data_IF_941500196214
#
_entry.id   IF_941500196214
#
_cell.length_a   1.000
_cell.length_b   1.000
_cell.length_c   1.000
_cell.angle_alpha   90.00
_cell.angle_beta   90.00
_cell.angle_gamma   90.00
#
_symmetry.space_group_name_H-M   'P 1'
#
loop_
_entity.id
_entity.type
_entity.pdbx_description
1 polymer ?
#
# COMPACT_ATOMS: atom_id res chain seq x y z
N UNK A 1 -11.64 -16.28 13.45
CA UNK A 1 -10.44 -15.26 14.37
C UNK A 1 -10.61 -13.74 13.82
N UNK A 2 -11.49 -13.05 14.26
CA UNK A 2 -11.19 -11.66 13.35
C UNK A 2 -10.44 -11.03 12.27
N UNK A 3 -10.08 -10.61 11.06
CA UNK A 3 -8.71 -10.06 10.94
C UNK A 3 -9.27 -8.64 11.69
N UNK A 4 -8.16 -8.18 12.14
CA UNK A 4 -8.24 -6.56 12.22
C UNK A 4 -7.16 -5.40 12.47
N UNK A 5 -7.26 -4.68 12.78
CA UNK A 5 -5.67 -3.97 12.69
C UNK A 5 -4.98 -4.52 14.18
N UNK A 6 -3.71 -4.79 14.04
CA UNK A 6 -2.61 -5.33 15.12
C UNK A 6 -3.03 -6.90 15.32
N UNK A 7 -3.67 -7.48 14.16
CA UNK A 7 -3.47 -8.85 13.98
C UNK A 7 -2.44 -9.43 13.44
N UNK A 8 -1.44 -11.12 13.58
CA UNK A 8 0.06 -11.06 12.89
C UNK A 8 -0.89 -11.94 11.73
N UNK A 9 -0.19 -11.95 10.46
CA UNK A 9 -0.29 -12.54 9.57
C UNK A 9 0.89 -13.30 9.13
N UNK A 10 0.34 -14.70 8.85
CA UNK A 10 1.61 -15.75 9.20
C UNK A 10 1.66 -16.20 7.37
N UNK A 11 2.04 -15.74 6.60
CA UNK A 11 3.63 -16.31 5.56
C UNK A 11 4.47 -17.18 5.46
N UNK A 12 4.86 -17.79 4.59
CA UNK A 12 5.72 -18.51 4.66
C UNK A 12 7.07 -18.35 4.05
N UNK A 13 7.17 -16.68 4.07
CA UNK A 13 8.48 -15.96 3.78
C UNK A 13 8.21 -15.00 4.96
N UNK A 14 7.81 -14.61 5.66
CA UNK A 14 7.71 -13.61 6.93
C UNK A 14 6.96 -14.48 8.02
N UNK A 15 7.65 -14.13 9.36
CA UNK A 15 7.03 -14.26 10.66
C UNK A 15 6.46 -13.30 11.23
N UNK A 16 6.60 -11.75 10.58
CA UNK A 16 6.76 -10.33 11.03
C UNK A 16 5.99 -9.30 10.18
N UNK A 17 5.00 -10.09 10.27
CA UNK A 17 3.25 -9.52 9.05
C UNK A 17 2.74 -8.96 10.18
N UNK A 18 2.15 -7.39 10.04
CA UNK A 18 1.15 -7.22 11.12
C UNK A 18 0.22 -6.20 10.24
N UNK A 19 -1.28 -6.69 10.35
CA UNK A 19 -2.59 -5.92 9.71
C UNK A 19 -2.12 -4.41 10.31
N UNK A 20 -1.76 -3.25 9.28
CA UNK A 20 -1.92 -2.20 9.66
C UNK A 20 -3.48 -1.50 9.33
N UNK A 21 -4.14 -1.77 8.09
CA UNK A 21 -5.62 -1.47 7.72
C UNK A 21 -6.12 -2.28 7.25
N UNK A 22 -7.26 -2.88 7.32
CA UNK A 22 -7.91 -3.84 6.39
C UNK A 22 -8.84 -2.60 5.22
N UNK A 23 -8.88 -2.89 4.11
CA UNK A 23 -8.93 -1.63 3.13
C UNK A 23 -10.88 -2.72 2.45
N UNK A 24 -10.77 -3.38 2.24
CA UNK A 24 -12.03 -4.14 2.27
C UNK A 24 -11.94 -5.45 2.56
N UNK A 25 -13.29 -5.97 2.33
CA UNK A 25 -13.67 -7.95 2.26
C UNK A 25 -14.38 -8.06 1.27
N UNK A 26 -14.38 -9.52 0.66
CA UNK A 26 -14.60 -10.05 -0.42
C UNK A 26 -14.83 -11.32 -0.03
N UNK A 27 -16.16 -12.06 -0.21
CA UNK A 27 -16.65 -13.36 -0.27
C UNK A 27 -16.65 -14.19 -1.51
N UNK A 28 -15.81 -15.37 -1.56
CA UNK A 28 -15.79 -15.75 -2.63
C UNK A 28 -16.04 -17.65 -2.34
N UNK A 29 -17.15 -18.15 -2.68
CA UNK A 29 -16.89 -19.67 -1.95
C UNK A 29 -17.02 -19.84 -0.73
N UNK A 30 -16.59 -20.43 0.14
CA UNK A 30 -16.57 -20.69 1.43
C UNK A 30 -15.44 -19.94 2.26
N UNK A 31 -14.62 -18.95 1.41
CA UNK A 31 -13.84 -17.89 1.76
C UNK A 31 -14.22 -16.40 1.93
N UNK A 32 -13.69 -15.77 3.00
CA UNK A 32 -14.13 -14.39 3.29
C UNK A 32 -12.74 -13.92 3.16
N UNK A 33 -12.54 -13.30 1.98
CA UNK A 33 -11.02 -12.15 1.60
C UNK A 33 -11.35 -11.24 2.06
N UNK A 34 -9.36 -10.50 3.13
CA UNK A 34 -9.62 -9.47 3.48
C UNK A 34 -8.20 -8.30 2.50
N UNK A 35 -8.43 -7.64 2.16
CA UNK A 35 -7.61 -7.00 1.45
C UNK A 35 -7.06 -5.62 2.22
N UNK A 36 -5.71 -6.22 2.76
CA UNK A 36 -5.21 -5.84 4.29
C UNK A 36 -3.77 -5.05 3.80
N UNK A 37 -3.36 -3.63 4.00
CA UNK A 37 -2.24 -3.03 4.13
C UNK A 37 -1.64 -3.92 5.35
N UNK A 38 -0.44 -4.55 5.49
CA UNK A 38 0.12 -5.22 6.40
C UNK A 38 1.70 -4.41 6.39
N UNK A 39 2.20 -4.48 7.56
CA UNK A 39 3.68 -3.61 8.11
C UNK A 39 4.47 -4.77 7.98
N UNK A 40 5.73 -4.63 7.86
CA UNK A 40 6.84 -5.48 7.87
C UNK A 40 7.59 -5.62 9.20
N UNK A 41 7.54 -5.84 10.30
CA UNK A 41 8.08 -5.98 11.82
C UNK A 41 9.70 -6.27 11.58
N UNK A 42 10.46 -6.75 10.73
CA UNK A 42 11.13 -7.59 10.54
C UNK A 42 12.74 -6.52 10.66
N UNK A 43 13.59 -6.29 12.19
CA UNK A 43 14.54 -5.57 12.45
C UNK A 43 15.69 -5.80 11.52
N UNK A 44 15.89 -6.57 10.42
CA UNK A 44 16.64 -6.56 9.45
C UNK A 44 16.42 -5.84 7.98
N UNK A 45 16.17 -4.59 8.06
CA UNK A 45 15.46 -3.69 7.41
C UNK A 45 15.90 -3.30 6.16
N UNK A 46 16.49 -4.86 5.38
CA UNK A 46 18.04 -4.13 4.27
C UNK A 46 17.01 -4.20 2.98
N UNK A 47 16.06 -4.54 2.61
CA UNK A 47 15.57 -4.63 1.04
C UNK A 47 14.05 -3.71 1.01
N UNK A 48 13.45 -3.85 1.87
CA UNK A 48 11.42 -3.08 1.62
C UNK A 48 12.26 -1.89 1.10
N UNK A 49 11.66 -1.29 0.24
CA UNK A 49 11.77 -0.15 -0.22
C UNK A 49 10.47 0.65 0.45
N UNK A 50 9.23 -0.58 0.91
CA UNK A 50 8.34 0.54 1.69
C UNK A 50 7.70 -0.87 2.55
N UNK A 51 7.75 -0.03 3.85
CA UNK A 51 7.15 -0.61 4.62
C UNK A 51 6.20 -1.20 5.06
N UNK A 52 5.23 -1.02 4.13
CA UNK A 52 3.92 -1.68 3.95
C UNK A 52 3.61 -2.52 2.83
N UNK A 53 3.19 -3.58 2.83
CA UNK A 53 2.60 -4.21 1.67
C UNK A 53 0.86 -4.40 1.16
N UNK A 54 0.51 -4.62 0.19
CA UNK A 54 -1.28 -4.56 -0.15
C UNK A 54 -0.95 -6.19 -0.16
N UNK A 55 -2.04 -6.72 0.78
CA UNK A 55 -1.99 -8.26 0.55
C UNK A 55 -3.29 -8.84 0.32
N UNK A 56 -3.78 -9.84 0.05
CA UNK A 56 -5.02 -10.69 0.36
C UNK A 56 -4.90 -11.82 1.58
N UNK A 57 -5.49 -11.57 2.17
CA UNK A 57 -5.82 -12.73 3.59
C UNK A 57 -7.11 -13.48 4.34
N UNK A 58 -6.88 -14.62 4.87
CA UNK A 58 -7.92 -15.08 5.25
C UNK A 58 -8.17 -15.81 5.99
N UNK A 59 -9.18 -16.04 7.02
CA UNK A 59 -9.03 -16.55 8.31
C UNK A 59 -9.11 -18.14 8.07
N UNK A 60 -8.09 -18.95 8.72
CA UNK A 60 -7.63 -20.45 8.54
C UNK A 60 -7.56 -20.83 9.69
N UNK A 61 -9.02 -21.55 10.80
CA UNK A 61 -9.41 -22.09 11.79
C UNK A 61 -9.07 -21.06 12.42
N UNK A 62 -7.41 -21.25 13.21
CA UNK A 62 -6.63 -20.53 14.10
C UNK A 62 -5.73 -19.44 14.17
N UNK A 63 -5.63 -19.13 12.28
CA UNK A 63 -4.23 -18.04 11.99
C UNK A 63 -4.82 -17.42 10.88
N UNK A 64 -4.80 -16.20 11.05
CA UNK A 64 -4.65 -15.09 9.70
C UNK A 64 -3.45 -16.22 8.56
N UNK A 65 -4.02 -16.19 7.05
CA UNK A 65 -2.57 -16.26 6.23
C UNK A 65 -2.79 -15.88 5.13
N UNK A 66 -1.83 -15.26 4.84
CA UNK A 66 -1.85 -14.96 3.32
C UNK A 66 -2.49 -16.21 2.26
N UNK A 67 -3.29 -15.29 0.71
CA UNK A 67 -3.42 -16.21 0.05
C UNK A 67 -2.43 -16.80 -0.93
N UNK A 68 -2.16 -17.65 -0.92
CA UNK A 68 -1.06 -18.17 -2.08
C UNK A 68 -1.88 -18.43 -2.92
N UNK A 69 -1.42 -17.87 -4.29
CA UNK A 69 -1.83 -18.41 -5.75
C UNK A 69 -2.02 -19.79 -6.08
N UNK A 70 -2.83 -20.44 -6.66
CA UNK A 70 -2.22 -21.79 -6.64
C UNK A 70 -2.48 -22.18 -8.23
N UNK A 71 -3.31 -20.90 -9.45
CA UNK A 71 -3.74 -21.44 -10.46
C UNK A 71 -2.82 -19.54 -10.72
N UNK A 72 -2.71 -19.45 -12.42
CA UNK A 72 -2.48 -18.30 -13.31
C UNK A 72 -3.05 -17.47 -12.35
N UNK A 73 -2.79 -16.28 -12.34
CA UNK A 73 -3.64 -15.14 -11.60
C UNK A 73 -4.42 -14.53 -12.38
N UNK A 74 -5.51 -13.97 -12.31
CA UNK A 74 -5.92 -13.04 -13.52
C UNK A 74 -5.34 -11.99 -13.65
N UNK A 75 -5.83 -11.24 -15.14
CA UNK A 75 -4.91 -9.88 -15.05
C UNK A 75 -5.94 -9.22 -16.13
N UNK A 76 -6.38 -7.78 -16.33
CA UNK A 76 -6.61 -6.85 -17.07
C UNK A 76 -6.71 -7.55 -18.19
N UNK A 77 -5.38 -7.07 -18.47
CA UNK A 77 -4.59 -7.12 -19.77
C UNK A 77 -4.86 -9.07 -20.45
N UNK A 78 -5.01 -9.77 -19.88
CA UNK A 78 -5.53 -11.04 -20.84
C UNK A 78 -6.52 -11.40 -20.71
N UNK A 79 -6.64 -11.52 -22.45
CA UNK A 79 -8.34 -11.66 -23.03
C UNK A 79 -8.81 -12.56 -22.61
N UNK A 80 -8.57 -14.02 -21.89
CA UNK A 80 -8.97 -15.04 -21.34
C UNK A 80 -9.96 -14.69 -19.80
N UNK A 81 -9.24 -13.33 -19.07
CA UNK A 81 -9.65 -12.77 -17.72
C UNK A 81 -10.48 -11.54 -18.18
N UNK A 82 -10.19 -10.96 -19.17
CA UNK A 82 -11.20 -9.25 -19.49
C UNK A 82 -12.89 -8.92 -19.16
N UNK A 83 -13.24 -10.68 -20.12
CA UNK A 83 -14.77 -10.69 -19.79
C UNK A 83 -15.26 -10.97 -17.94
N UNK A 84 -14.30 -11.83 -17.36
CA UNK A 84 -14.47 -12.15 -16.34
C UNK A 84 -14.36 -11.22 -15.06
N UNK A 85 -14.10 -10.06 -15.00
CA UNK A 85 -13.92 -9.05 -14.48
C UNK A 85 -15.41 -8.97 -14.03
N UNK A 86 -15.39 -9.39 -12.58
CA UNK A 86 -17.06 -8.84 -12.29
C UNK A 86 -17.78 -7.54 -11.24
N UNK A 87 -16.63 -7.22 -10.52
CA UNK A 87 -16.88 -5.80 -9.82
C UNK A 87 -15.94 -5.28 -8.81
N UNK A 88 -15.56 -4.35 -8.56
CA UNK A 88 -14.62 -3.61 -7.63
C UNK A 88 -15.29 -3.57 -6.22
N UNK A 89 -14.51 -4.14 -5.48
CA UNK A 89 -14.65 -4.25 -4.06
C UNK A 89 -14.62 -3.35 -2.90
N UNK A 90 -13.00 -2.64 -3.72
CA UNK A 90 -12.64 -1.69 -2.70
C UNK A 90 -11.80 -0.87 -3.63
N UNK A 91 -10.86 0.40 -2.87
CA UNK A 91 -10.01 1.07 -3.19
C UNK A 91 -9.30 1.57 -2.10
N UNK A 92 -8.05 1.75 -3.13
CA UNK A 92 -6.67 2.40 -1.87
C UNK A 92 -5.56 2.85 -2.75
N UNK A 93 -5.63 3.99 -1.79
CA UNK A 93 -4.08 5.16 -2.47
C UNK A 93 -3.29 4.78 -1.85
N UNK A 94 -2.39 4.78 -2.66
CA UNK A 94 -0.40 4.16 -1.78
C UNK A 94 0.22 5.77 -1.77
N UNK A 95 0.91 5.90 -1.08
CA UNK A 95 1.63 6.78 -0.46
C UNK A 95 2.03 7.83 -1.42
N UNK A 96 2.18 7.20 -2.45
CA UNK A 96 2.79 8.07 -4.36
C UNK A 96 1.61 8.66 -4.74
N UNK A 97 0.13 8.25 -4.50
CA UNK A 97 -0.99 9.05 -4.96
C UNK A 97 -1.36 8.07 -5.66
N UNK A 98 -1.15 6.64 -6.29
CA UNK A 98 -1.14 5.42 -7.24
C UNK A 98 -2.50 4.82 -6.38
N UNK A 99 -3.85 5.06 -6.97
CA UNK A 99 -5.20 4.11 -6.98
C UNK A 99 -5.15 2.67 -7.34
N UNK A 100 -4.98 1.64 -6.24
CA UNK A 100 -5.26 0.25 -6.58
C UNK A 100 -6.18 -0.10 -6.22
N UNK A 101 -7.33 -0.82 -7.01
CA UNK A 101 -8.35 -1.47 -7.33
C UNK A 101 -8.70 -2.74 -6.73
N UNK A 102 -9.44 -3.59 -5.62
CA UNK A 102 -9.44 -4.38 -5.62
C UNK A 102 -10.86 -5.07 -6.12
N UNK A 103 -10.07 -6.02 -7.27
CA UNK A 103 -10.98 -6.06 -8.35
C UNK A 103 -11.08 -7.96 -8.03
N UNK A 104 -12.90 -8.39 -8.21
CA UNK A 104 -13.24 -9.37 -7.94
C UNK A 104 -13.55 -10.10 -9.42
N UNK A 105 -13.01 -11.36 -9.65
CA UNK A 105 -13.08 -12.16 -11.17
C UNK A 105 -13.95 -13.37 -11.01
N UNK A 106 -15.09 -13.57 -11.78
CA UNK A 106 -15.68 -14.54 -12.13
C UNK A 106 -14.70 -15.99 -12.39
N UNK A 107 -15.04 -17.22 -11.84
CA UNK A 107 -13.91 -18.45 -12.26
C UNK A 107 -12.89 -18.50 -10.98
N UNK A 108 -12.09 -17.42 -10.28
CA UNK A 108 -11.64 -17.12 -9.51
C UNK A 108 -11.32 -16.88 -7.93
N UNK A 109 -10.76 -17.85 -7.49
CA UNK A 109 -10.91 -17.37 -6.06
C UNK A 109 -10.97 -16.12 -4.93
N UNK A 110 -9.93 -16.28 -5.09
CA UNK A 110 -9.41 -14.68 -4.14
C UNK A 110 -9.76 -13.51 -5.69
N UNK A 111 -9.67 -11.91 -4.55
CA UNK A 111 -9.36 -10.73 -5.37
C UNK A 111 -8.28 -10.52 -5.71
N UNK A 112 -7.91 -10.05 -6.80
CA UNK A 112 -6.77 -9.12 -6.92
C UNK A 112 -6.75 -7.44 -6.73
N UNK A 113 -5.65 -7.25 -6.08
CA UNK A 113 -5.16 -5.70 -6.74
C UNK A 113 -4.45 -5.40 -7.61
N UNK A 114 -5.61 -4.67 -8.27
CA UNK A 114 -5.10 -3.97 -9.81
C UNK A 114 -4.91 -2.31 -10.24
N UNK A 115 -3.71 -2.18 -10.69
CA UNK A 115 -3.54 -0.24 -10.63
C UNK A 115 -4.89 0.28 -11.65
N UNK A 116 -5.33 1.29 -11.37
CA UNK A 116 -6.27 1.97 -12.28
C UNK A 116 -5.96 2.30 -13.49
N UNK A 117 -4.53 2.23 -14.28
CA UNK A 117 -4.26 2.29 -15.69
C UNK A 117 -4.24 0.80 -16.21
N UNK A 118 -4.69 -0.23 -15.73
CA UNK A 118 -5.09 -1.75 -16.06
C UNK A 118 -6.25 -1.78 -16.40
N UNK A 119 -7.36 -0.84 -15.24
CA UNK A 119 -8.65 -1.28 -15.48
C UNK A 119 -9.09 -0.29 -16.43
N UNK A 120 -8.55 0.56 -17.77
CA UNK A 120 -9.24 1.97 -18.75
C UNK A 120 -10.59 1.15 -18.88
N UNK A 121 -10.88 -0.31 -19.38
CA UNK A 121 -12.03 -0.96 -20.22
C UNK A 121 -12.81 -1.29 -19.09
N UNK A 122 -13.09 -0.93 -18.18
CA UNK A 122 -13.90 -0.81 -17.14
C UNK A 122 -14.36 0.43 -16.21
N UNK A 123 -14.45 1.78 -16.93
CA UNK A 123 -14.66 2.73 -15.90
C UNK A 123 -15.98 2.87 -15.48
N UNK A 124 -16.87 1.82 -15.95
CA UNK A 124 -18.25 1.92 -15.79
C UNK A 124 -18.32 1.10 -14.41
N UNK A 125 -17.22 0.13 -13.75
CA UNK A 125 -17.75 -0.65 -12.85
C UNK A 125 -16.26 0.44 -11.60
N UNK A 126 -15.96 1.15 -12.10
CA UNK A 126 -14.84 1.93 -11.40
C UNK A 126 -15.89 3.37 -10.76
N UNK A 127 -16.62 4.04 -11.85
CA UNK A 127 -17.78 5.07 -11.31
C UNK A 127 -18.88 4.23 -10.62
N UNK A 128 -19.43 3.10 -10.65
CA UNK A 128 -20.12 2.27 -10.26
C UNK A 128 -19.79 1.94 -8.75
N UNK A 129 -18.35 1.86 -8.38
CA UNK A 129 -18.17 1.76 -7.33
C UNK A 129 -17.78 3.14 -6.94
N UNK A 130 -17.59 4.21 -6.96
CA UNK A 130 -17.22 5.55 -6.27
C UNK A 130 -18.84 6.10 -6.07
N UNK A 131 -19.81 5.78 -7.19
CA UNK A 131 -21.22 5.90 -6.73
C UNK A 131 -21.34 5.71 -5.70
N UNK A 132 -20.97 4.06 -5.32
CA UNK A 132 -21.40 3.19 -4.02
C UNK A 132 -20.88 3.47 -2.83
N UNK A 133 -19.85 4.26 -2.88
CA UNK A 133 -18.66 4.73 -2.27
C UNK A 133 -19.31 5.82 -1.34
N UNK A 134 -19.59 6.52 -2.36
CA UNK A 134 -20.11 8.52 -1.94
C UNK A 134 -21.68 7.81 -1.21
N UNK A 135 -22.81 7.06 -1.25
CA UNK A 135 -23.83 6.90 -1.12
C UNK A 135 -23.86 5.94 0.06
N UNK A 136 -22.87 5.84 0.72
CA UNK A 136 -22.83 5.29 2.00
C UNK A 136 -22.82 6.18 3.12
N UNK A 137 -23.68 6.50 3.54
CA UNK A 137 -23.76 7.80 4.77
C UNK A 137 -23.55 7.27 6.35
N UNK A 138 -22.47 6.80 6.70
CA UNK A 138 -21.83 6.12 7.83
C UNK A 138 -20.80 5.33 8.08
N UNK A 139 -20.16 5.26 7.03
CA UNK A 139 -18.92 4.75 6.84
C UNK A 139 -18.29 6.21 6.64
N UNK A 140 -17.67 6.94 7.38
CA UNK A 140 -16.72 7.96 7.88
C UNK A 140 -15.79 7.31 6.48
N UNK A 141 -15.84 7.88 5.19
CA UNK A 141 -14.64 7.86 4.34
C UNK A 141 -13.84 8.90 5.40
N UNK A 142 -13.07 8.32 6.11
CA UNK A 142 -11.57 8.92 6.58
C UNK A 142 -10.27 8.67 5.39
N UNK A 143 -10.54 9.50 4.45
CA UNK A 143 -9.24 9.85 4.16
C UNK A 143 -8.57 10.76 5.53
N UNK A 144 -8.53 10.49 6.45
CA UNK A 144 -7.26 10.67 7.31
C UNK A 144 -6.01 10.54 6.50
N UNK A 145 -5.53 11.84 6.04
CA UNK A 145 -4.71 12.57 6.05
C UNK A 145 -3.88 12.00 7.32
N UNK A 146 -2.90 11.11 7.08
CA UNK A 146 -1.99 10.53 8.10
C UNK A 146 -0.53 11.51 8.08
N UNK A 147 -1.40 12.56 9.06
CA UNK A 147 0.02 13.63 9.84
C UNK A 147 0.50 12.28 10.47
N UNK A 148 1.56 12.01 9.86
CA UNK A 148 2.62 11.24 10.73
C UNK A 148 3.59 12.32 11.24
N UNK A 149 3.36 12.63 12.18
CA UNK A 149 4.24 13.61 13.28
C UNK A 149 5.08 13.25 13.55
N UNK A 150 5.97 13.26 12.76
CA UNK A 150 7.48 12.67 12.67
C UNK A 150 8.55 14.10 13.29
N UNK A 151 8.25 13.79 14.81
CA UNK A 151 9.54 14.32 15.35
C UNK A 151 10.98 14.75 14.84
N UNK A 152 11.10 15.98 14.42
CA UNK A 152 12.21 15.70 13.37
C UNK A 152 12.85 17.06 13.26
N UNK A 153 12.54 18.67 14.14
CA UNK A 153 12.57 19.86 13.49
C UNK A 153 14.29 20.31 14.00
N UNK A 154 15.11 19.75 13.09
CA UNK A 154 16.26 20.36 13.11
C UNK A 154 15.68 21.83 12.65
N UNK A 155 16.79 22.73 13.67
CA UNK A 155 16.48 24.32 13.22
C UNK A 155 17.27 24.75 12.76
N UNK A 156 16.76 25.25 11.56
CA UNK A 156 17.50 25.96 10.92
C UNK A 156 17.68 27.31 11.05
N UNK A 157 18.25 28.01 11.83
CA UNK A 157 18.28 29.15 12.47
C UNK A 157 18.87 29.94 11.24
N UNK A 158 18.86 31.23 11.44
CA UNK A 158 18.72 31.90 10.30
C UNK A 158 20.49 32.50 9.82
N UNK A 159 21.15 32.46 8.93
CA UNK A 159 22.25 32.76 8.73
C UNK A 159 22.94 34.25 8.57
N UNK A 160 23.74 34.39 9.83
CA UNK A 160 24.27 35.77 10.21
C UNK A 160 25.42 35.58 9.30
N UNK A 161 25.48 37.11 8.67
CA UNK A 161 26.98 36.96 7.81
C UNK A 161 28.00 37.94 8.90
N UNK A 162 29.22 37.00 8.50
CA UNK A 162 30.71 37.52 9.51
C UNK A 162 31.46 38.27 8.76
N UNK A 163 31.39 39.34 8.51
CA UNK A 163 32.76 40.24 8.46
C UNK A 163 33.63 40.20 8.47
N UNK A 164 34.72 39.99 8.31
CA UNK A 164 36.07 40.84 8.73
C UNK A 164 36.82 39.75 9.66
N UNK A 165 38.13 39.08 8.82
CA UNK A 165 39.26 40.01 9.32
C UNK A 165 40.70 39.24 8.56
N UNK A 166 41.49 40.16 7.98
CA UNK A 166 42.76 39.38 7.26
C UNK A 166 43.19 39.06 8.49
N UNK A 167 44.86 38.09 8.18
CA UNK A 167 46.08 39.29 8.71
C UNK A 167 47.17 38.92 7.12
N UNK A 168 47.53 39.58 7.23
CA UNK A 168 48.59 39.55 6.11
C UNK A 168 49.47 38.95 5.95
N UNK A 169 50.44 38.60 4.61
CA UNK A 169 52.18 38.60 4.26
C UNK A 169 52.54 37.74 5.02
N UNK A 170 53.43 37.11 4.30
CA UNK A 170 55.04 37.34 4.24
C UNK A 170 55.24 36.07 2.78
N UNK A 171 55.47 36.27 1.60
CA UNK A 171 56.83 36.11 0.78
C UNK A 171 57.59 35.11 0.53
N UNK A 172 58.00 34.77 -0.51
CA UNK A 172 59.11 34.15 -1.19
C UNK A 172 58.89 33.06 -2.32
N UNK A 173 58.56 33.09 -3.32
CA UNK A 173 59.96 32.37 -4.74
C UNK A 173 60.42 31.41 -4.61
N UNK A 174 60.71 30.71 -5.44
CA UNK A 174 61.12 30.42 -6.63
C UNK A 174 61.16 29.05 -7.16
N UNK A 175 60.69 28.29 -8.12
CA UNK A 175 61.79 28.08 -9.32
C UNK A 175 60.38 26.76 -9.90
N UNK A 176 60.33 27.02 -11.29
CA UNK A 176 61.07 27.21 -12.86
C UNK A 176 60.06 27.61 -13.80
#
# INVERSE_FOLDING_TARGET
>A
MVVRRGSTVHAAWSSCLEVVAVICTATSGAYMFYGVVVGIRDPLEWDWRDACQLLWVFEDEDCIKVWQECVERPRPSNAAWVSRLQCIVGCYETDDGTNLYAVKWDGYACPTWEAEEDLYNYGQLMAEHDETCQCAPGLESRYQRNEWNGRGRRKVGPATPVAGSRPTDVVSMAEI
#
